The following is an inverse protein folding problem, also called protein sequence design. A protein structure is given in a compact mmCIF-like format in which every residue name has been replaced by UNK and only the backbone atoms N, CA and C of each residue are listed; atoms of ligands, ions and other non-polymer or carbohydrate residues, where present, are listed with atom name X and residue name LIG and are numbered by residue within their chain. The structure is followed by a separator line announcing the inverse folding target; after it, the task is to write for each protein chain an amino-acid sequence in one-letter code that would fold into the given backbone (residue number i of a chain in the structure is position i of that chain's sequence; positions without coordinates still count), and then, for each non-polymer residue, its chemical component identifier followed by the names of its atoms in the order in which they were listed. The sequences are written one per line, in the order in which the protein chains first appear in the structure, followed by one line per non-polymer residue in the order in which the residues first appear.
data_IF_862510157381
#
_entry.id   IF_862510157381
#
_cell.length_a   1.000
_cell.length_b   1.000
_cell.length_c   1.000
_cell.angle_alpha   90.00
_cell.angle_beta   90.00
_cell.angle_gamma   90.00
#
_symmetry.space_group_name_H-M   'P 1'
#
loop_
_entity.id
_entity.type
_entity.pdbx_description
1 polymer ?
#
# COMPACT_ATOMS: atom_id res chain seq x y z
N UNK A 1 -38.81 -34.62 -43.25
CA UNK A 1 -38.89 -34.41 -41.88
C UNK A 1 -37.59 -34.75 -41.09
N UNK A 2 -36.54 -34.58 -41.33
CA UNK A 2 -35.39 -35.33 -40.98
C UNK A 2 -33.62 -34.80 -40.87
N UNK A 3 -34.52 -33.06 -41.08
CA UNK A 3 -32.74 -32.27 -41.58
C UNK A 3 -32.94 -31.25 -40.18
N UNK A 4 -33.96 -31.01 -39.17
CA UNK A 4 -33.67 -30.17 -38.02
C UNK A 4 -33.14 -30.52 -36.79
N UNK A 5 -33.25 -32.20 -36.87
CA UNK A 5 -32.77 -32.89 -35.38
C UNK A 5 -31.13 -32.50 -35.15
N UNK A 6 -30.34 -32.43 -36.23
CA UNK A 6 -29.16 -32.12 -35.70
C UNK A 6 -28.74 -30.70 -35.43
N UNK A 7 -29.35 -29.47 -35.25
CA UNK A 7 -29.42 -27.73 -35.04
C UNK A 7 -29.93 -27.75 -33.55
N UNK A 8 -30.43 -28.92 -32.97
CA UNK A 8 -31.03 -28.53 -31.58
C UNK A 8 -30.29 -29.95 -30.47
N UNK A 9 -29.09 -30.28 -30.93
CA UNK A 9 -28.33 -30.94 -30.42
C UNK A 9 -26.59 -29.78 -30.06
N UNK A 10 -26.78 -29.03 -30.71
CA UNK A 10 -25.90 -28.01 -30.78
C UNK A 10 -25.91 -26.82 -29.54
N UNK A 11 -27.59 -26.38 -29.07
CA UNK A 11 -27.65 -25.93 -28.16
C UNK A 11 -28.05 -26.11 -27.07
N UNK A 12 -27.58 -27.41 -26.49
CA UNK A 12 -27.59 -27.53 -25.02
C UNK A 12 -26.24 -28.01 -24.28
N UNK A 13 -24.99 -27.21 -25.29
CA UNK A 13 -23.32 -27.40 -24.49
C UNK A 13 -22.84 -26.11 -24.10
N UNK A 14 -24.46 -25.21 -23.48
CA UNK A 14 -23.74 -23.80 -23.04
C UNK A 14 -24.40 -23.74 -21.61
N UNK A 15 -24.15 -24.39 -20.65
CA UNK A 15 -23.99 -23.73 -19.26
C UNK A 15 -22.61 -23.78 -18.19
N UNK A 16 -21.93 -24.64 -18.82
CA UNK A 16 -20.40 -25.20 -18.51
C UNK A 16 -19.68 -24.23 -17.61
N UNK A 17 -19.30 -23.25 -18.03
CA UNK A 17 -19.01 -21.99 -17.69
C UNK A 17 -19.17 -20.78 -16.29
N UNK A 18 -20.37 -21.75 -15.51
CA UNK A 18 -20.94 -20.70 -14.28
C UNK A 18 -20.37 -21.84 -13.04
N UNK A 19 -19.61 -22.69 -13.02
CA UNK A 19 -18.95 -22.84 -11.76
C UNK A 19 -18.09 -21.82 -10.86
N UNK A 20 -18.93 -21.28 -10.17
CA UNK A 20 -18.25 -20.10 -8.59
C UNK A 20 -17.29 -21.26 -8.52
N UNK A 21 -15.84 -20.39 -8.35
CA UNK A 21 -14.84 -21.03 -7.48
C UNK A 21 -15.26 -21.01 -5.90
N UNK A 22 -15.56 -22.58 -5.23
CA UNK A 22 -15.52 -22.71 -3.89
C UNK A 22 -15.23 -21.70 -3.11
N UNK A 23 -16.15 -20.85 -2.40
CA UNK A 23 -15.61 -19.67 -1.58
C UNK A 23 -14.39 -20.42 -0.20
N UNK A 24 -13.67 -19.93 -0.23
CA UNK A 24 -12.24 -20.76 0.85
C UNK A 24 -13.47 -21.12 1.96
N UNK A 25 -13.32 -22.32 2.47
CA UNK A 25 -14.25 -22.72 3.72
C UNK A 25 -13.72 -21.59 5.00
N UNK A 26 -14.28 -20.82 5.89
CA UNK A 26 -13.71 -19.96 6.64
C UNK A 26 -13.63 -20.86 8.34
N UNK A 27 -11.71 -21.03 7.83
CA UNK A 27 -10.81 -21.62 8.76
C UNK A 27 -9.69 -21.16 9.24
N UNK A 28 -9.31 -21.12 10.48
CA UNK A 28 -8.68 -20.36 11.27
C UNK A 28 -6.97 -19.77 10.61
N UNK A 29 -6.91 -20.21 9.32
CA UNK A 29 -5.66 -19.99 8.25
C UNK A 29 -6.83 -18.79 7.64
N UNK A 30 -7.89 -18.22 7.95
CA UNK A 30 -8.49 -16.91 7.25
C UNK A 30 -8.25 -15.43 7.99
N UNK A 31 -7.48 -15.98 9.69
CA UNK A 31 -7.20 -14.55 10.24
C UNK A 31 -6.33 -14.13 9.93
N UNK A 32 -5.08 -14.93 9.94
CA UNK A 32 -4.03 -14.60 9.14
C UNK A 32 -3.89 -13.42 8.09
N UNK A 33 -4.62 -13.55 7.44
CA UNK A 33 -5.08 -12.49 5.96
C UNK A 33 -5.95 -11.49 6.27
N UNK A 34 -6.31 -11.22 7.72
CA UNK A 34 -6.53 -9.84 8.14
C UNK A 34 -5.94 -8.61 7.93
N UNK A 35 -6.28 -7.30 7.62
CA UNK A 35 -5.58 -5.88 7.10
C UNK A 35 -6.04 -5.21 7.72
N UNK A 36 -5.55 -4.45 8.42
CA UNK A 36 -6.10 -2.86 8.75
C UNK A 36 -5.80 -2.07 7.90
N UNK A 37 -6.89 -0.86 7.92
CA UNK A 37 -6.53 0.39 7.32
C UNK A 37 -6.07 1.28 8.59
N UNK A 38 -5.15 1.80 8.38
CA UNK A 38 -4.50 2.72 9.62
C UNK A 38 -3.95 4.05 8.82
N UNK A 39 -3.65 5.33 9.58
CA UNK A 39 -3.44 6.25 9.19
C UNK A 39 -3.84 6.89 8.02
N UNK A 40 -5.38 7.31 7.95
CA UNK A 40 -5.22 7.80 6.79
C UNK A 40 -6.04 9.30 6.87
N UNK A 41 -5.62 10.07 6.08
CA UNK A 41 -5.05 11.57 5.95
C UNK A 41 -5.81 11.84 4.68
N UNK A 42 -6.71 13.17 5.02
CA UNK A 42 -6.97 13.74 3.98
C UNK A 42 -5.50 15.01 3.16
N UNK A 43 -5.59 15.33 2.18
CA UNK A 43 -4.75 16.37 1.58
C UNK A 43 -5.29 17.89 2.08
N UNK A 44 -5.01 19.00 2.42
CA UNK A 44 -5.04 20.15 2.78
C UNK A 44 -6.27 20.74 1.81
N UNK A 45 -5.60 20.66 0.72
CA UNK A 45 -6.88 20.96 -0.74
C UNK A 45 -7.87 19.75 -0.97
N UNK A 46 -8.17 18.55 -0.16
CA UNK A 46 -9.80 17.74 -0.14
C UNK A 46 -9.42 16.92 -1.45
N UNK A 47 -8.08 17.10 -2.23
CA UNK A 47 -7.85 16.32 -3.30
C UNK A 47 -7.38 15.04 -3.45
N UNK A 48 -6.77 14.64 -2.32
CA UNK A 48 -5.75 13.11 -1.98
C UNK A 48 -5.73 12.83 -1.25
N UNK A 49 -6.15 11.57 -1.33
CA UNK A 49 -6.28 10.57 0.12
C UNK A 49 -4.83 9.55 0.19
N UNK A 50 -4.28 9.55 1.62
CA UNK A 50 -3.42 8.50 1.96
C UNK A 50 -4.16 7.77 2.97
N UNK A 51 -3.64 6.61 2.96
CA UNK A 51 -3.93 5.70 4.33
C UNK A 51 -2.68 4.25 3.82
N UNK A 52 -2.69 3.86 4.76
CA UNK A 52 -1.73 2.27 5.26
C UNK A 52 -2.47 1.11 5.31
N UNK A 53 -2.39 0.18 4.16
CA UNK A 53 -2.95 -1.20 4.60
C UNK A 53 -1.68 -1.99 5.53
N UNK A 54 -2.08 -2.48 6.65
CA UNK A 54 -1.18 -3.28 7.51
C UNK A 54 -1.43 -4.87 8.09
N UNK A 55 -0.84 -5.47 7.52
CA UNK A 55 -1.35 -6.70 7.87
C UNK A 55 -0.78 -7.24 8.96
N UNK A 56 -1.27 -8.21 9.93
CA UNK A 56 -1.04 -8.81 11.03
C UNK A 56 0.52 -8.73 11.40
N UNK A 57 1.12 -9.06 10.59
CA UNK A 57 2.70 -9.54 10.26
C UNK A 57 3.10 -9.19 9.32
N UNK A 58 4.23 -8.30 9.07
CA UNK A 58 4.84 -8.18 7.84
C UNK A 58 5.10 -6.55 7.69
N UNK A 59 5.34 -6.60 6.23
CA UNK A 59 5.21 -4.87 5.63
C UNK A 59 3.88 -4.60 5.38
N UNK A 60 4.04 -3.44 6.10
CA UNK A 60 2.76 -2.50 5.48
C UNK A 60 2.98 -2.01 4.14
N UNK A 61 1.79 -1.50 3.42
CA UNK A 61 1.61 -0.58 2.35
C UNK A 61 0.97 0.59 2.56
N UNK A 62 1.64 2.00 1.67
CA UNK A 62 1.21 2.99 1.69
C UNK A 62 0.20 3.27 0.18
N UNK A 63 -0.64 3.57 0.59
CA UNK A 63 -1.63 4.22 -0.63
C UNK A 63 -1.91 5.28 -0.98
N UNK A 64 -1.97 5.85 -1.67
CA UNK A 64 -1.85 7.28 -2.63
C UNK A 64 -3.10 7.34 -3.27
N UNK A 65 -3.92 7.94 -2.96
CA UNK A 65 -4.95 8.10 -4.22
C UNK A 65 -5.45 9.66 -4.28
N UNK A 66 -6.53 9.89 -5.45
CA UNK A 66 -6.95 10.80 -5.57
C UNK A 66 -8.18 10.57 -4.68
N UNK A 67 -9.38 11.69 -4.13
CA UNK A 67 -10.23 12.01 -3.68
C UNK A 67 -11.66 10.74 -4.16
N UNK A 68 -11.28 10.79 -5.94
CA UNK A 68 -12.42 10.76 -6.35
C UNK A 68 -11.60 8.85 -6.39
N UNK A 69 -11.24 8.43 -6.14
CA UNK A 69 -10.80 7.18 -5.80
C UNK A 69 -9.84 6.97 -6.77
N UNK A 70 -9.50 7.50 -7.74
CA UNK A 70 -8.38 7.02 -8.83
C UNK A 70 -7.05 6.77 -7.89
N UNK A 71 -6.47 5.55 -7.89
CA UNK A 71 -5.09 5.36 -7.24
C UNK A 71 -4.14 5.67 -7.89
N UNK A 72 -2.85 6.96 -7.42
CA UNK A 72 -1.86 7.22 -7.98
C UNK A 72 -0.31 6.71 -7.63
N UNK A 73 -0.60 6.28 -6.44
CA UNK A 73 1.11 5.54 -6.13
C UNK A 73 1.13 4.12 -4.79
N UNK A 74 0.91 3.36 -4.78
CA UNK A 74 1.80 2.65 -4.12
C UNK A 74 2.71 2.27 -3.44
N UNK A 75 3.29 2.68 -2.28
CA UNK A 75 4.31 2.45 -1.53
C UNK A 75 4.72 1.10 -0.73
N UNK A 76 5.24 -0.19 -0.88
CA UNK A 76 5.48 -1.06 -0.32
C UNK A 76 6.64 -0.19 1.16
N UNK A 77 6.39 -0.71 2.33
CA UNK A 77 7.09 -0.69 3.83
C UNK A 77 6.79 1.00 3.84
N UNK A 78 5.79 1.61 3.21
CA UNK A 78 5.32 3.29 3.44
C UNK A 78 4.88 3.92 4.69
N UNK A 79 5.35 4.20 5.44
CA UNK A 79 4.74 4.51 6.85
C UNK A 79 5.04 5.89 7.13
N UNK A 80 4.39 6.38 8.39
CA UNK A 80 4.16 7.84 8.76
C UNK A 80 4.14 9.22 7.56
N UNK A 81 3.12 8.34 6.66
CA UNK A 81 3.24 9.17 5.98
C UNK A 81 2.08 10.93 5.55
N UNK A 82 2.49 11.86 5.32
CA UNK A 82 2.32 13.13 5.81
C UNK A 82 2.27 14.60 3.88
N UNK A 83 0.68 14.99 3.73
CA UNK A 83 0.90 16.18 2.67
C UNK A 83 2.05 17.09 3.57
N UNK A 84 2.26 18.00 2.69
CA UNK A 84 2.60 19.27 2.65
C UNK A 84 1.03 20.25 3.07
N UNK A 85 1.77 21.54 2.96
CA UNK A 85 0.49 22.30 3.30
C UNK A 85 0.23 23.04 2.61
N UNK A 86 0.44 22.57 1.23
CA UNK A 86 0.25 23.35 -0.34
C UNK A 86 -0.05 22.67 -1.11
N UNK A 87 -0.07 21.21 -0.34
CA UNK A 87 -0.82 20.08 -1.08
C UNK A 87 -0.11 19.54 -2.49
N UNK A 88 1.40 19.88 -2.56
CA UNK A 88 2.08 19.73 -3.54
C UNK A 88 3.07 18.23 -3.24
N UNK A 89 3.06 17.77 -2.36
CA UNK A 89 4.07 16.59 -1.71
C UNK A 89 3.43 15.79 -0.79
N UNK A 90 3.70 14.76 -0.54
CA UNK A 90 3.44 13.53 0.33
C UNK A 90 4.78 13.20 0.59
N UNK A 91 4.88 13.10 2.03
CA UNK A 91 6.46 12.34 2.48
C UNK A 91 5.80 11.54 3.19
N UNK A 92 6.67 10.19 3.47
CA UNK A 92 6.70 9.15 3.77
C UNK A 92 8.20 8.54 4.35
N UNK A 93 8.05 8.14 5.71
CA UNK A 93 9.30 7.03 5.38
C UNK A 93 8.96 5.63 4.70
N UNK A 94 10.18 5.34 4.39
CA UNK A 94 10.25 3.94 4.11
C UNK A 94 11.15 2.74 4.53
N UNK A 95 10.34 2.08 5.49
CA UNK A 95 10.91 1.26 6.50
C UNK A 95 11.73 0.33 6.08
N UNK A 96 12.59 -0.18 6.91
CA UNK A 96 13.59 -1.67 6.42
C UNK A 96 12.64 -2.75 6.19
N UNK A 97 13.05 -3.98 5.94
CA UNK A 97 12.18 -5.37 5.50
C UNK A 97 12.01 -5.43 6.79
N UNK A 98 10.46 -6.15 7.25
CA UNK A 98 10.16 -6.37 8.83
C UNK A 98 10.97 -7.66 8.76
N UNK A 99 11.63 -8.51 8.32
CA UNK A 99 12.77 -10.14 7.97
C UNK A 99 13.69 -9.06 8.79
N UNK A 100 14.48 -8.19 7.81
CA UNK A 100 15.89 -7.65 8.27
C UNK A 100 15.68 -7.16 9.54
N UNK A 101 15.04 -6.71 10.32
CA UNK A 101 14.69 -5.83 11.26
C UNK A 101 14.49 -7.22 12.65
N UNK A 102 13.51 -7.96 12.16
CA UNK A 102 13.59 -9.41 13.05
C UNK A 102 14.69 -9.99 13.24
N UNK A 103 15.50 -10.70 12.13
CA UNK A 103 16.61 -10.97 12.23
C UNK A 103 17.85 -10.20 13.35
N UNK A 104 18.00 -9.05 12.67
CA UNK A 104 18.43 -7.99 13.68
C UNK A 104 18.54 -7.97 14.82
N UNK A 105 16.74 -8.22 15.63
CA UNK A 105 16.75 -8.17 17.17
C UNK A 105 17.31 -9.30 17.41
N UNK A 106 16.86 -10.78 16.73
CA UNK A 106 17.06 -11.84 17.05
C UNK A 106 18.30 -12.25 17.37
N UNK A 107 19.22 -11.21 16.91
CA UNK A 107 20.78 -11.34 15.92
C UNK A 107 21.22 -10.24 17.52
N UNK A 108 20.17 -9.93 18.22
CA UNK A 108 20.61 -8.65 19.98
C UNK A 108 21.67 -7.77 18.75
N UNK A 109 21.66 -6.86 17.26
CA UNK A 109 22.59 -5.90 17.28
C UNK A 109 22.17 -5.06 17.60
N UNK A 110 23.11 -3.82 17.79
CA UNK A 110 23.33 -2.84 18.42
C UNK A 110 22.81 -2.18 17.60
N UNK A 111 22.05 -0.76 18.06
CA UNK A 111 21.33 0.46 17.41
C UNK A 111 21.90 1.06 16.07
N UNK A 112 23.51 0.79 16.30
CA UNK A 112 23.79 1.32 14.85
C UNK A 112 23.95 0.18 13.90
N UNK A 113 23.76 -0.97 14.11
CA UNK A 113 24.05 -1.95 13.07
C UNK A 113 22.76 -2.41 12.90
N UNK A 114 21.22 -1.95 13.23
CA UNK A 114 19.96 -2.11 13.06
C UNK A 114 19.78 -1.46 11.64
N UNK A 115 18.78 -2.02 10.53
CA UNK A 115 18.76 -1.50 9.65
C UNK A 115 17.67 -0.38 9.29
N UNK A 116 18.33 0.85 8.81
CA UNK A 116 18.00 2.49 8.49
C UNK A 116 16.76 2.24 7.56
N UNK A 117 16.20 3.33 8.14
CA UNK A 117 15.07 3.85 7.63
C UNK A 117 15.13 4.69 6.03
N UNK A 118 14.34 5.00 5.50
CA UNK A 118 14.85 5.63 4.10
C UNK A 118 13.51 6.78 4.18
N UNK A 119 13.69 7.54 3.59
CA UNK A 119 12.55 8.85 3.14
C UNK A 119 12.07 8.81 1.84
N UNK A 120 10.82 8.80 1.97
CA UNK A 120 10.18 9.23 0.09
C UNK A 120 9.34 10.62 -0.05
N UNK A 121 9.46 11.13 -0.61
CA UNK A 121 8.97 12.51 -1.26
C UNK A 121 8.19 12.33 -2.58
N UNK A 122 7.09 12.85 -2.97
CA UNK A 122 6.44 12.55 -3.78
C UNK A 122 5.93 13.50 -3.91
N UNK A 123 5.80 14.21 -5.78
CA UNK A 123 5.21 14.96 -6.19
C UNK A 123 3.89 14.20 -6.60
N UNK A 124 2.94 15.26 -6.18
CA UNK A 124 1.56 15.16 -6.31
C UNK A 124 0.85 15.50 -8.11
N UNK A 125 1.37 16.12 -8.20
CA UNK A 125 1.19 16.95 -9.69
C UNK A 125 1.92 15.83 -10.92
N UNK A 126 2.72 15.73 -10.58
CA UNK A 126 3.90 15.10 -11.82
C UNK A 126 3.86 13.83 -11.31
N UNK A 127 3.56 12.68 -10.41
CA UNK A 127 4.09 11.65 -10.42
C UNK A 127 5.36 11.22 -9.69
N UNK A 128 6.57 11.92 -9.61
CA UNK A 128 7.98 11.84 -9.23
C UNK A 128 8.13 11.31 -8.36
N UNK A 129 8.73 10.86 -7.44
CA UNK A 129 8.92 10.17 -6.35
C UNK A 129 10.40 10.18 -6.52
N UNK A 130 10.89 10.81 -5.58
CA UNK A 130 12.04 11.00 -4.72
C UNK A 130 12.80 10.22 -3.49
N UNK A 131 13.82 9.46 -3.45
CA UNK A 131 13.89 8.82 -2.23
C UNK A 131 15.03 9.25 -1.73
N UNK A 132 15.36 9.38 -0.11
CA UNK A 132 16.50 9.35 0.53
C UNK A 132 17.02 8.27 1.14
N UNK A 133 18.07 7.59 1.65
CA UNK A 133 18.43 6.24 2.10
C UNK A 133 18.93 7.37 3.30
N UNK A 134 18.82 6.19 4.73
CA UNK A 134 19.97 6.48 5.93
C UNK A 134 19.08 7.67 6.71
N UNK A 135 17.48 7.67 6.30
CA UNK A 135 16.89 8.78 7.24
C UNK A 135 16.38 8.56 8.50
N UNK A 136 16.65 9.02 9.48
CA UNK A 136 16.57 8.81 11.07
C UNK A 136 15.06 8.92 11.92
N UNK A 137 15.19 10.61 10.59
CA UNK A 137 13.43 11.05 11.48
C UNK A 137 13.39 11.74 10.06
N UNK A 138 11.96 12.38 10.22
CA UNK A 138 11.64 13.25 9.04
C UNK A 138 10.63 14.76 9.94
N UNK A 139 10.46 15.76 9.85
CA UNK A 139 9.17 16.82 10.05
C UNK A 139 8.81 17.52 9.38
N UNK A 140 7.62 17.51 8.81
CA UNK A 140 6.96 18.79 8.14
C UNK A 140 6.88 20.01 8.84
N UNK A 141 6.67 20.91 8.41
CA UNK A 141 6.40 22.26 8.48
C UNK A 141 4.73 22.77 8.90
N UNK A 142 4.45 22.99 9.61
CA UNK A 142 2.46 22.93 10.11
C UNK A 142 1.52 24.44 9.23
N UNK A 143 3.16 25.35 8.74
CA UNK A 143 2.33 26.70 7.76
C UNK A 143 3.29 27.27 7.27
N UNK A 144 4.31 25.93 6.28
CA UNK A 144 5.42 26.17 5.03
C UNK A 144 5.67 24.86 4.52
N UNK A 145 5.60 24.79 3.60
CA UNK A 145 6.15 23.75 2.46
C UNK A 145 7.42 23.31 2.35
N UNK A 146 7.84 23.17 3.78
CA UNK A 146 9.43 22.98 4.57
C UNK A 146 9.17 21.56 5.21
N UNK A 147 10.12 20.39 4.36
CA UNK A 147 10.70 19.40 5.11
C UNK A 147 12.00 19.13 5.72
N UNK A 148 12.20 19.43 7.22
CA UNK A 148 13.37 18.97 7.81
C UNK A 148 13.57 17.32 8.16
N UNK A 149 14.73 16.77 7.77
CA UNK A 149 14.80 15.14 8.60
C UNK A 149 16.10 15.24 8.52
N UNK A 150 16.67 13.96 9.18
CA UNK A 150 17.77 13.59 10.05
C UNK A 150 18.59 12.29 9.32
N UNK A 151 20.09 12.42 8.94
CA UNK A 151 20.84 11.56 8.36
C UNK A 151 21.23 10.26 9.81
#
# INVERSE_FOLDING_TARGET
MLKYLGLLAGLAALPALAQQAPKKPLDHSVYDQWQSAARQQISPNGQYVLFQVKPQQGDATLHLKAAAGQPLRQVSRGDSALFSVDSKFAVFAIKPRYQDVRQAKIKKKKPDQMPKDSLGVYALASGQLTKYGNVKSFQLAEEAPVLAFLG
#
